data_IF_692771844535
#
_entry.id   IF_692771844535
#
_cell.length_a   1.000
_cell.length_b   1.000
_cell.length_c   1.000
_cell.angle_alpha   90.00
_cell.angle_beta   90.00
_cell.angle_gamma   90.00
#
_symmetry.space_group_name_H-M   'P 1'
#
loop_
_entity.id
_entity.type
_entity.pdbx_description
1 polymer ?
#
# COMPACT_ATOMS: atom_id res chain seq x y z
N UNK A 1 9.36 6.00 -32.37
CA UNK A 1 10.14 6.09 -30.91
C UNK A 1 9.60 6.51 -30.14
N UNK A 2 8.65 5.98 -29.42
CA UNK A 2 7.64 6.64 -28.59
C UNK A 2 8.55 6.80 -26.97
N UNK A 3 9.03 7.67 -26.78
CA UNK A 3 9.66 7.68 -25.51
C UNK A 3 8.48 7.76 -24.51
N UNK A 4 8.79 7.02 -24.06
CA UNK A 4 7.27 6.62 -22.60
C UNK A 4 8.08 6.92 -21.43
N UNK A 5 8.07 8.26 -21.34
CA UNK A 5 8.28 9.18 -20.25
C UNK A 5 8.10 8.40 -18.97
N UNK A 6 8.55 7.48 -17.70
CA UNK A 6 7.90 6.51 -17.10
C UNK A 6 7.75 8.17 -16.52
N UNK A 7 6.72 8.46 -15.73
CA UNK A 7 6.68 9.19 -14.67
C UNK A 7 7.33 9.03 -13.32
N UNK A 8 8.56 10.10 -13.17
CA UNK A 8 9.09 10.04 -12.40
C UNK A 8 8.57 10.71 -11.46
N UNK A 9 8.14 9.70 -10.77
CA UNK A 9 6.87 10.49 -9.57
C UNK A 9 7.91 10.74 -8.53
N UNK A 10 8.24 11.86 -8.75
CA UNK A 10 9.02 12.78 -7.61
C UNK A 10 8.08 12.70 -6.68
N UNK A 11 8.10 12.11 -5.75
CA UNK A 11 7.56 11.95 -4.44
C UNK A 11 8.64 12.30 -3.60
N UNK A 12 8.56 13.74 -3.06
CA UNK A 12 9.48 14.31 -1.79
C UNK A 12 9.37 13.87 -1.09
N UNK A 13 10.71 13.72 -0.59
CA UNK A 13 10.89 12.50 0.56
C UNK A 13 10.05 12.69 2.06
N UNK A 14 9.62 13.27 2.38
CA UNK A 14 8.47 14.04 2.95
C UNK A 14 7.26 13.05 2.79
N UNK A 15 6.75 12.97 1.51
CA UNK A 15 5.64 12.09 1.25
C UNK A 15 5.80 10.90 1.16
N UNK A 16 7.07 9.68 0.52
CA UNK A 16 7.26 9.07 0.69
C UNK A 16 7.50 8.50 2.34
N UNK A 17 7.82 9.25 3.38
CA UNK A 17 7.53 8.72 4.60
C UNK A 17 6.27 9.39 5.08
N UNK A 18 5.41 10.10 4.86
CA UNK A 18 3.86 9.71 5.01
C UNK A 18 3.71 8.70 4.33
N UNK A 19 3.71 8.41 3.53
CA UNK A 19 2.87 7.51 2.91
C UNK A 19 3.46 6.17 3.56
N UNK A 20 4.28 6.04 3.77
CA UNK A 20 5.04 4.29 4.65
C UNK A 20 4.20 4.27 5.58
N UNK A 21 4.12 5.70 6.44
CA UNK A 21 3.97 5.74 8.22
C UNK A 21 1.90 5.19 7.93
N UNK A 22 1.27 5.48 7.17
CA UNK A 22 0.25 5.65 6.69
C UNK A 22 -0.47 4.16 6.38
N UNK A 23 0.72 3.29 5.53
CA UNK A 23 0.70 1.95 5.26
C UNK A 23 1.24 1.06 6.44
N UNK A 24 1.88 1.55 7.28
CA UNK A 24 1.90 0.81 8.63
C UNK A 24 0.36 1.03 9.52
N UNK A 25 0.62 2.04 9.60
CA UNK A 25 -0.50 2.78 10.56
C UNK A 25 -2.10 1.76 9.90
N UNK A 26 -2.06 2.01 8.85
CA UNK A 26 -3.30 0.91 8.27
C UNK A 26 -3.07 -0.32 8.33
N UNK A 27 -2.33 -1.14 8.51
CA UNK A 27 -1.78 -2.60 8.68
C UNK A 27 -1.60 -2.55 10.42
N UNK A 28 -1.73 -2.28 11.26
CA UNK A 28 -1.61 -2.20 12.40
C UNK A 28 -3.16 -1.82 12.90
N UNK A 29 -3.83 -0.73 12.70
CA UNK A 29 -5.33 -0.85 12.96
C UNK A 29 -6.50 -2.00 12.06
N UNK A 30 -6.32 -2.71 10.94
CA UNK A 30 -6.51 -3.75 10.47
C UNK A 30 -6.43 -5.10 11.21
N UNK A 31 -5.12 -5.11 11.87
CA UNK A 31 -4.58 -6.01 12.52
C UNK A 31 -5.19 -6.10 14.07
N UNK A 32 -5.35 -4.93 14.63
CA UNK A 32 -5.82 -4.36 16.29
C UNK A 32 -7.59 -4.87 15.76
N UNK A 33 -8.24 -4.61 14.71
CA UNK A 33 -9.69 -4.83 15.00
C UNK A 33 -9.96 -6.16 14.54
N UNK A 34 -9.19 -7.05 13.45
CA UNK A 34 -8.95 -8.24 13.52
C UNK A 34 -8.58 -9.09 14.38
N UNK A 35 -8.19 -8.57 15.37
CA UNK A 35 -7.50 -9.28 17.05
C UNK A 35 -9.38 -9.11 17.99
N UNK A 36 -10.12 -7.94 17.94
CA UNK A 36 -10.43 -7.53 18.69
C UNK A 36 -12.04 -8.30 18.39
N UNK A 37 -12.48 -8.37 16.78
CA UNK A 37 -13.78 -9.07 16.28
C UNK A 37 -13.24 -10.64 16.00
N UNK A 38 -12.32 -11.23 15.74
CA UNK A 38 -12.12 -12.41 15.62
C UNK A 38 -12.31 -12.62 13.50
N UNK A 39 -12.84 -11.43 12.93
CA UNK A 39 -12.88 -10.54 11.70
C UNK A 39 -11.67 -10.92 11.17
N UNK A 40 -11.07 -11.90 10.45
CA UNK A 40 -9.92 -11.83 9.09
C UNK A 40 -9.91 -10.87 7.73
N UNK A 41 -11.18 -10.67 7.82
CA UNK A 41 -11.53 -9.68 6.73
C UNK A 41 -10.74 -8.36 6.54
N UNK A 42 -10.82 -7.81 7.26
CA UNK A 42 -9.72 -6.34 7.64
C UNK A 42 -8.95 -6.68 6.88
N UNK A 43 -8.09 -7.77 7.54
CA UNK A 43 -6.29 -8.05 7.31
C UNK A 43 -6.12 -8.75 6.09
N UNK A 44 -7.43 -9.61 5.32
CA UNK A 44 -7.31 -10.05 4.38
C UNK A 44 -7.55 -9.00 2.71
N UNK A 45 -8.03 -7.98 2.95
CA UNK A 45 -8.07 -7.13 2.77
C UNK A 45 -6.93 -6.22 2.15
N UNK A 46 -6.42 -6.23 3.36
CA UNK A 46 -4.73 -5.26 3.34
C UNK A 46 -3.96 -6.02 2.55
N UNK A 47 -3.81 -7.26 3.00
CA UNK A 47 -3.42 -8.24 1.85
C UNK A 47 -3.33 -8.66 0.80
N UNK A 48 -4.72 -8.58 -0.12
CA UNK A 48 -5.01 -8.18 -0.93
C UNK A 48 -4.77 -6.86 -2.17
N UNK A 49 -4.90 -5.70 -0.74
CA UNK A 49 -4.93 -4.25 -1.60
C UNK A 49 -2.86 -4.40 -1.59
N UNK A 50 -2.25 -4.43 -0.90
CA UNK A 50 -1.17 -4.84 -1.11
C UNK A 50 -0.01 -5.55 -2.25
N UNK A 51 -0.92 -6.80 -2.28
CA UNK A 51 -0.41 -7.10 -3.80
C UNK A 51 -0.99 -6.84 -4.58
N UNK A 52 -1.99 -6.22 -4.98
CA UNK A 52 -2.41 -5.50 -6.32
C UNK A 52 -1.48 -4.51 -6.89
N UNK A 53 -1.20 -3.47 -5.48
CA UNK A 53 -0.17 -2.33 -5.42
C UNK A 53 1.22 -2.99 -6.01
N UNK A 54 1.76 -4.06 -5.67
CA UNK A 54 2.55 -4.58 -6.31
C UNK A 54 2.50 -4.89 -7.64
N UNK A 55 1.58 -5.57 -7.95
CA UNK A 55 1.09 -6.18 -9.18
C UNK A 55 1.13 -4.83 -10.02
N UNK A 56 0.20 -3.84 -10.14
CA UNK A 56 -0.03 -2.75 -10.84
C UNK A 56 1.54 -1.81 -11.15
N UNK A 57 2.45 -1.72 -9.70
CA UNK A 57 4.04 -1.08 -9.76
C UNK A 57 5.10 -2.09 -10.52
N UNK A 58 4.40 -3.36 -10.22
CA UNK A 58 5.69 -4.53 -11.16
C UNK A 58 5.22 -4.64 -12.57
N UNK A 59 3.93 -4.44 -13.30
CA UNK A 59 3.63 -4.39 -14.65
C UNK A 59 3.41 -3.59 -15.37
N UNK A 60 5.42 -3.24 -15.71
CA UNK A 60 5.37 -3.17 -16.28
C UNK A 60 4.98 -3.36 -18.12
#
# INVERSE_FOLDING_TARGET
MGETSSPEFVVDEKIEVAMLLAGVFAVVTAAYYTGRTGNGGPLMGMSVGLLLIVLFVTSE
#
